data_IF_408631349672
#
_entry.id   IF_408631349672
#
_cell.length_a   1.000
_cell.length_b   1.000
_cell.length_c   1.000
_cell.angle_alpha   90.00
_cell.angle_beta   90.00
_cell.angle_gamma   90.00
#
_symmetry.space_group_name_H-M   'P 1'
#
loop_
_entity.id
_entity.type
_entity.pdbx_description
1 polymer ?
#
# COMPACT_ATOMS: atom_id res chain seq x y z
N UNK A 1 33.22 0.66 -6.66
CA UNK A 1 32.64 -0.02 -5.13
C UNK A 1 33.10 0.86 -3.58
N UNK A 2 33.93 1.36 -3.41
CA UNK A 2 34.18 2.24 -2.35
C UNK A 2 33.58 3.15 -1.92
N UNK A 3 32.92 3.87 -3.31
CA UNK A 3 32.55 5.16 -3.31
C UNK A 3 30.68 5.01 -2.30
N UNK A 4 30.11 3.95 -2.66
CA UNK A 4 28.90 3.79 -1.74
C UNK A 4 29.61 3.63 -0.23
N UNK A 5 30.04 3.44 0.32
CA UNK A 5 30.77 2.84 1.49
C UNK A 5 31.26 4.01 2.47
N UNK A 6 31.16 5.66 2.03
CA UNK A 6 31.65 6.69 2.75
C UNK A 6 31.42 6.90 4.35
N UNK A 7 30.37 5.78 4.78
CA UNK A 7 30.06 5.78 6.25
C UNK A 7 29.70 4.44 6.94
N UNK A 8 29.77 3.37 6.27
CA UNK A 8 29.42 1.83 6.19
C UNK A 8 30.81 1.15 6.53
N UNK A 9 30.74 0.26 7.47
CA UNK A 9 32.05 -0.95 7.97
C UNK A 9 31.60 -1.97 6.99
N UNK A 10 32.35 -2.27 6.22
CA UNK A 10 32.47 -3.39 4.60
C UNK A 10 32.67 -4.85 5.81
N UNK A 11 32.65 -4.93 7.11
CA UNK A 11 32.91 -5.80 7.82
C UNK A 11 31.34 -6.53 7.98
N UNK A 12 30.50 -5.24 8.05
CA UNK A 12 29.19 -6.53 8.30
C UNK A 12 28.00 -6.34 7.15
N UNK A 13 28.63 -6.21 5.76
CA UNK A 13 27.74 -6.43 4.62
C UNK A 13 27.73 -7.81 3.93
N UNK A 14 28.00 -8.56 4.36
CA UNK A 14 28.24 -10.12 4.35
C UNK A 14 27.63 -10.66 2.62
N UNK A 15 28.28 -10.00 2.02
CA UNK A 15 27.36 -9.96 0.54
C UNK A 15 27.33 -11.24 -0.04
N UNK A 16 27.75 -11.98 0.54
CA UNK A 16 27.82 -13.79 0.01
C UNK A 16 26.59 -14.13 0.64
N UNK A 17 25.86 -13.67 1.30
CA UNK A 17 24.00 -13.82 1.97
C UNK A 17 23.35 -13.65 0.81
N UNK A 18 21.98 -14.00 0.48
CA UNK A 18 21.39 -13.68 -0.49
C UNK A 18 20.07 -12.48 -0.37
N UNK A 19 20.43 -12.26 0.93
CA UNK A 19 19.52 -11.05 1.40
C UNK A 19 20.28 -10.25 2.07
N UNK A 20 19.98 -9.09 2.53
CA UNK A 20 21.06 -7.26 2.93
C UNK A 20 20.68 -8.13 4.59
N UNK A 21 21.67 -7.68 5.11
CA UNK A 21 22.29 -7.49 6.81
C UNK A 21 21.56 -6.26 7.51
N UNK A 22 21.52 -5.14 6.33
CA UNK A 22 20.63 -3.72 7.26
C UNK A 22 19.05 -3.68 7.14
N UNK A 23 19.29 -3.24 8.11
CA UNK A 23 17.75 -3.06 8.26
C UNK A 23 16.53 -2.04 7.15
N UNK A 24 17.80 -1.59 7.36
CA UNK A 24 17.59 -0.08 5.88
C UNK A 24 17.34 -1.38 4.50
N UNK A 25 18.50 -2.44 4.05
CA UNK A 25 18.15 -2.91 3.25
C UNK A 25 17.32 -4.02 2.86
N UNK A 26 16.78 -4.28 4.08
CA UNK A 26 15.68 -5.78 4.10
C UNK A 26 14.27 -5.14 3.81
N UNK A 27 14.24 -3.35 4.24
CA UNK A 27 13.35 -3.30 3.78
C UNK A 27 13.01 -2.88 2.40
N UNK A 28 14.00 -2.26 1.88
CA UNK A 28 13.77 -1.57 0.38
C UNK A 28 12.73 -2.68 -0.85
N UNK A 29 13.02 -3.90 -0.48
CA UNK A 29 12.49 -5.02 -1.54
C UNK A 29 10.71 -4.95 -0.97
N UNK A 30 10.49 -4.91 0.40
CA UNK A 30 8.98 -4.61 0.85
C UNK A 30 8.41 -3.45 0.40
N UNK A 31 9.33 -2.38 0.37
CA UNK A 31 9.10 -0.84 -0.27
C UNK A 31 8.72 -1.15 -1.62
N UNK A 32 9.25 -1.67 -2.29
CA UNK A 32 9.42 -1.73 -4.02
C UNK A 32 7.82 -3.06 -4.17
N UNK A 33 8.03 -3.68 -3.47
CA UNK A 33 6.20 -4.35 -3.42
C UNK A 33 5.34 -3.66 -3.02
N UNK A 34 5.12 -2.82 -2.05
CA UNK A 34 4.12 -2.57 -1.32
C UNK A 34 4.10 -1.44 -2.78
N UNK A 35 5.04 -0.47 -3.57
CA UNK A 35 4.65 0.46 -4.61
C UNK A 35 4.76 0.06 -5.72
N UNK A 36 5.16 -1.53 -6.19
CA UNK A 36 4.55 -1.47 -7.42
C UNK A 36 3.26 -2.42 -7.19
N UNK A 37 2.55 -2.98 -6.38
CA UNK A 37 0.87 -3.31 -6.14
C UNK A 37 0.07 -1.92 -5.60
N UNK A 38 0.52 -0.81 -5.63
CA UNK A 38 0.18 0.44 -5.21
C UNK A 38 -0.44 1.24 -6.60
N UNK A 39 0.54 1.22 -7.57
CA UNK A 39 0.26 1.28 -9.12
C UNK A 39 -0.36 -0.14 -9.90
N UNK A 40 -0.48 -1.35 -9.61
CA UNK A 40 -0.71 -1.71 -10.37
C UNK A 40 -2.38 -1.72 -9.92
N UNK A 41 -3.13 -1.33 -8.97
CA UNK A 41 -4.12 -1.30 -8.21
C UNK A 41 -4.84 -0.01 -8.65
N UNK A 42 -4.09 0.96 -8.90
CA UNK A 42 -4.42 2.45 -9.31
C UNK A 42 -4.67 2.71 -11.00
N UNK A 43 -3.96 2.13 -11.78
CA UNK A 43 -3.71 1.38 -13.03
C UNK A 43 -4.99 0.53 -13.54
N UNK A 44 -5.49 -0.14 -12.71
CA UNK A 44 -6.45 -1.07 -12.82
C UNK A 44 -7.63 -0.55 -12.33
N UNK A 45 -7.77 0.27 -11.75
CA UNK A 45 -8.81 0.88 -11.80
C UNK A 45 -9.02 2.44 -12.78
N UNK A 46 -7.88 2.77 -13.35
CA UNK A 46 -7.90 4.03 -13.97
C UNK A 46 -8.65 3.33 -15.66
N UNK A 47 -8.02 2.20 -15.84
CA UNK A 47 -8.26 1.27 -16.89
C UNK A 47 -9.55 0.53 -16.77
N UNK A 48 -10.57 0.58 -15.54
CA UNK A 48 -11.81 -0.06 -15.47
C UNK A 48 -11.88 -1.44 -15.55
N UNK A 49 -9.83 -2.13 -15.60
CA UNK A 49 -10.44 -3.37 -15.10
C UNK A 49 -10.62 -3.89 -13.81
N UNK A 50 -10.66 -3.07 -12.93
CA UNK A 50 -11.34 -3.92 -11.51
C UNK A 50 -12.37 -2.38 -10.98
N UNK A 51 -13.22 -3.06 -10.58
CA UNK A 51 -14.21 -1.85 -9.89
C UNK A 51 -14.04 -1.87 -8.37
N UNK A 52 -14.95 -0.80 -8.11
CA UNK A 52 -14.44 -1.19 -6.45
C UNK A 52 -15.91 -2.42 -5.58
N UNK A 53 -16.53 -2.91 -6.20
CA UNK A 53 -17.28 -3.92 -5.83
C UNK A 53 -16.91 -5.39 -6.30
N UNK A 54 -16.03 -4.87 -6.94
CA UNK A 54 -14.86 -6.10 -7.41
C UNK A 54 -14.09 -6.53 -6.15
N UNK A 55 -13.35 -5.27 -6.16
CA UNK A 55 -12.25 -5.31 -5.16
C UNK A 55 -12.54 -5.79 -3.16
N UNK A 56 -13.68 -5.42 -3.50
CA UNK A 56 -14.82 -5.21 -1.99
C UNK A 56 -15.29 -7.09 -2.09
N UNK A 57 -15.39 -7.31 -3.12
CA UNK A 57 -15.72 -8.94 -3.07
C UNK A 57 -14.21 -9.94 -3.23
N UNK A 58 -13.25 -9.65 -3.65
CA UNK A 58 -12.34 -9.75 -3.20
C UNK A 58 -11.40 -10.10 -1.90
N UNK A 59 -11.62 -9.20 -1.17
CA UNK A 59 -11.20 -9.01 0.48
C UNK A 59 -12.05 -9.25 1.00
N UNK A 60 -13.21 -9.86 0.76
CA UNK A 60 -14.37 -10.61 1.49
C UNK A 60 -13.68 -11.98 2.08
N UNK A 61 -12.93 -12.47 0.96
CA UNK A 61 -11.88 -13.88 1.36
C UNK A 61 -10.75 -14.18 2.62
N UNK A 62 -11.18 -14.80 3.20
CA UNK A 62 -11.27 -14.78 5.17
C UNK A 62 -9.21 -14.28 5.50
N UNK A 63 -8.76 -13.97 4.16
CA UNK A 63 -7.33 -13.64 4.51
C UNK A 63 -7.02 -12.03 4.74
N UNK A 64 -7.96 -11.07 3.97
CA UNK A 64 -7.85 -9.93 3.11
C UNK A 64 -9.18 -9.16 4.22
N UNK A 65 -10.00 -9.75 4.86
CA UNK A 65 -11.28 -9.00 5.79
C UNK A 65 -10.88 -8.17 6.47
N UNK A 66 -8.93 -7.58 7.01
CA UNK A 66 -9.02 -6.48 8.04
C UNK A 66 -8.86 -4.93 6.80
N UNK A 67 -9.00 -5.88 5.61
CA UNK A 67 -9.19 -4.66 4.69
C UNK A 67 -10.46 -4.09 4.31
N UNK A 68 -11.30 -4.82 4.91
CA UNK A 68 -12.59 -4.01 4.20
C UNK A 68 -13.24 -2.92 5.26
N UNK A 69 -13.03 -3.15 6.34
CA UNK A 69 -13.38 -1.91 7.35
C UNK A 69 -12.51 -0.47 7.22
N UNK A 70 -11.48 0.03 6.45
CA UNK A 70 -11.25 0.59 6.31
C UNK A 70 -11.83 1.58 4.89
N UNK A 71 -12.23 0.77 4.01
CA UNK A 71 -13.10 0.73 3.02
C UNK A 71 -14.78 1.14 3.33
N UNK A 72 -15.42 0.46 4.21
CA UNK A 72 -16.26 0.27 4.56
C UNK A 72 -16.51 2.38 5.06
N UNK A 73 -15.11 2.57 5.92
CA UNK A 73 -15.29 3.84 6.86
C UNK A 73 -14.74 4.74 5.19
N UNK A 74 -14.44 4.96 4.31
CA UNK A 74 -13.79 5.61 2.97
C UNK A 74 -15.30 6.23 1.92
N UNK A 75 -16.34 4.60 1.88
CA UNK A 75 -17.23 4.55 1.45
C UNK A 75 -18.64 5.50 2.42
N UNK A 76 -18.67 5.56 3.36
CA UNK A 76 -19.67 6.77 4.53
C UNK A 76 -19.14 7.36 4.34
N UNK A 77 -17.51 8.00 4.27
CA UNK A 77 -17.61 9.49 4.03
C UNK A 77 -17.43 9.87 2.93
N UNK A 78 -17.56 9.36 1.88
CA UNK A 78 -18.25 9.81 0.71
C UNK A 78 -19.76 9.82 0.63
N UNK A 79 -20.40 9.09 0.98
CA UNK A 79 -21.78 9.48 0.80
C UNK A 79 -22.24 10.48 1.96
N UNK A 80 -21.55 10.32 3.11
CA UNK A 80 -22.12 11.55 4.16
C UNK A 80 -21.83 13.10 3.03
N UNK A 81 -20.43 12.82 2.60
CA UNK A 81 -20.04 14.32 1.87
C UNK A 81 -20.72 14.60 0.54
N UNK A 82 -21.29 14.04 -0.02
CA UNK A 82 -22.74 13.72 -0.96
C UNK A 82 -23.75 14.24 -0.55
N UNK A 83 -24.19 13.87 0.31
CA UNK A 83 -25.55 14.15 1.42
C UNK A 83 -25.27 16.04 1.25
N UNK A 84 -24.37 16.16 2.03
CA UNK A 84 -24.04 17.81 2.65
C UNK A 84 -23.37 18.59 1.28
N UNK A 85 -23.99 18.50 0.07
CA UNK A 85 -23.51 18.83 -1.38
C UNK A 85 -22.47 19.10 -1.45
N UNK A 86 -21.60 18.75 -0.99
CA UNK A 86 -20.14 19.51 -1.19
C UNK A 86 -19.92 18.61 -2.66
N UNK A 87 -19.85 19.73 -3.72
CA UNK A 87 -19.41 19.46 -5.39
C UNK A 87 -17.85 18.64 -5.33
N UNK A 88 -18.01 17.13 -5.95
CA UNK A 88 -16.79 16.83 -6.43
C UNK A 88 -16.71 17.02 -7.42
N UNK A 89 -16.01 17.24 -8.62
CA UNK A 89 -15.55 17.22 -9.72
C UNK A 89 -15.57 16.02 -10.03
N UNK A 90 -14.88 15.24 -9.71
CA UNK A 90 -14.80 13.73 -9.84
C UNK A 90 -14.75 12.78 -9.05
N UNK A 91 -15.89 11.80 -8.23
CA UNK A 91 -16.01 11.28 -7.04
C UNK A 91 -15.65 10.30 -7.34
N UNK A 92 -15.86 9.45 -8.00
CA UNK A 92 -14.93 8.05 -8.72
C UNK A 92 -13.63 7.86 -8.75
N UNK A 93 -12.78 9.39 -9.43
CA UNK A 93 -11.08 9.67 -9.13
C UNK A 93 -11.10 9.39 -7.43
N UNK A 94 -11.92 10.72 -7.11
CA UNK A 94 -11.43 10.40 -5.54
C UNK A 94 -11.74 9.69 -4.47
N UNK A 95 -12.67 8.25 -4.82
CA UNK A 95 -13.03 7.29 -4.22
C UNK A 95 -11.78 6.46 -4.48
N UNK A 96 -11.30 5.89 -5.97
CA UNK A 96 -9.95 5.20 -6.07
C UNK A 96 -9.26 5.51 -5.38
N UNK A 97 -8.33 6.93 -5.33
CA UNK A 97 -7.49 7.59 -5.05
C UNK A 97 -7.55 7.00 -3.04
N UNK A 98 -8.32 7.89 -2.54
CA UNK A 98 -8.57 6.94 -1.34
C UNK A 98 -8.60 5.41 -0.74
N UNK A 99 -9.21 4.67 -1.50
CA UNK A 99 -9.06 3.67 -1.15
C UNK A 99 -7.30 2.71 -1.68
N UNK A 100 -6.94 3.58 -2.62
CA UNK A 100 -5.71 3.05 -2.81
C UNK A 100 -4.50 3.57 -1.70
N UNK A 101 -5.07 4.70 -1.26
CA UNK A 101 -4.32 5.32 0.17
C UNK A 101 -4.67 4.45 0.99
N UNK A 102 -5.64 3.62 1.49
CA UNK A 102 -5.92 2.90 2.47
C UNK A 102 -5.48 1.47 2.65
N UNK A 103 -4.84 1.25 1.32
CA UNK A 103 -4.48 -0.30 0.88
C UNK A 103 -3.01 0.12 0.67
N UNK A 104 -2.56 0.68 0.64
CA UNK A 104 -0.72 1.32 0.89
C UNK A 104 -1.05 1.10 2.80
N UNK A 105 -1.37 2.32 3.13
CA UNK A 105 -1.33 2.59 4.25
C UNK A 105 -1.50 1.49 5.64
N UNK A 106 -2.54 0.26 4.64
CA UNK A 106 -2.27 -0.65 5.57
C UNK A 106 -0.85 -1.63 5.48
N UNK A 107 -0.73 -2.03 4.00
CA UNK A 107 0.85 -2.89 4.46
C UNK A 107 2.17 -2.03 4.56
N UNK A 108 2.36 -0.99 4.70
CA UNK A 108 3.06 -0.07 5.53
C UNK A 108 2.98 -0.28 7.21
N UNK A 109 1.54 -0.03 7.67
CA UNK A 109 1.25 -0.32 9.18
C UNK A 109 1.64 -2.08 9.45
N UNK A 110 1.39 -2.81 8.74
CA UNK A 110 1.46 -4.71 8.55
C UNK A 110 2.84 -4.91 8.96
N UNK A 111 3.59 -3.79 8.04
CA UNK A 111 4.62 -4.27 7.93
C UNK A 111 5.26 -3.75 9.29
N UNK A 112 5.15 -2.52 9.80
CA UNK A 112 5.93 -1.72 10.75
C UNK A 112 5.39 -2.74 12.20
N UNK A 113 3.97 -3.09 12.49
CA UNK A 113 3.84 -4.32 13.36
C UNK A 113 4.80 -5.31 12.97
N UNK A 114 4.83 -5.94 11.99
CA UNK A 114 5.59 -7.51 11.99
C UNK A 114 7.07 -7.25 12.00
N UNK A 115 8.09 -6.42 12.33
CA UNK A 115 8.93 -5.98 12.29
C UNK A 115 9.53 -5.73 13.46
N UNK A 116 8.38 -5.59 14.14
CA UNK A 116 8.97 -5.44 15.96
C UNK A 116 8.83 -6.51 16.90
N UNK A 117 8.49 -7.60 16.21
CA UNK A 117 9.19 -9.08 16.78
C UNK A 117 10.45 -9.61 16.17
#
# INVERSE_FOLDING_TARGET
MQEFLSNGDVSYLYPQLPMATTLEGQIIPIADEIAQRSHDLDDSFASGILDVEQLRNYLSLQKMRSLQKPLQIIEHQLNEAKEKRRVFVNIEELRHSRIVSAVIDFFINDTIIHSKN
#
